data_IF_920874668476
#
_entry.id   IF_920874668476
#
_cell.length_a   1.000
_cell.length_b   1.000
_cell.length_c   1.000
_cell.angle_alpha   90.00
_cell.angle_beta   90.00
_cell.angle_gamma   90.00
#
_symmetry.space_group_name_H-M   'P 1'
#
loop_
_entity.id
_entity.type
_entity.pdbx_description
1 polymer ?
#
# COMPACT_ATOMS: atom_id res chain seq x y z
N UNK A 1 8.09 -21.00 5.50
CA UNK A 1 7.52 -20.02 6.05
C UNK A 1 6.13 -20.51 6.61
N UNK A 2 6.13 -21.98 6.80
CA UNK A 2 5.11 -22.95 7.03
C UNK A 2 5.58 -23.27 8.55
N UNK A 3 6.68 -23.21 8.96
CA UNK A 3 7.43 -23.83 10.09
C UNK A 3 7.33 -23.09 11.45
N UNK A 4 7.12 -21.50 10.93
CA UNK A 4 6.97 -20.18 12.25
C UNK A 4 5.09 -20.12 11.95
N UNK A 5 4.00 -20.56 11.22
CA UNK A 5 2.68 -20.69 11.50
C UNK A 5 1.99 -20.30 12.81
N UNK A 6 3.10 -21.70 13.72
CA UNK A 6 2.07 -21.64 14.95
C UNK A 6 2.58 -20.46 15.89
N UNK A 7 3.35 -20.15 15.78
CA UNK A 7 4.96 -19.32 16.20
C UNK A 7 3.56 -17.36 15.52
N UNK A 8 2.88 -17.43 14.61
CA UNK A 8 2.71 -15.71 13.98
C UNK A 8 1.30 -16.59 14.99
N UNK A 9 0.74 -17.42 14.97
CA UNK A 9 -1.01 -17.45 15.24
C UNK A 9 -0.82 -16.82 16.87
N UNK A 10 -0.06 -17.20 17.42
CA UNK A 10 0.07 -16.81 18.62
C UNK A 10 1.06 -15.36 18.86
N UNK A 11 1.41 -14.88 18.58
CA UNK A 11 2.02 -13.69 18.46
C UNK A 11 1.35 -12.96 18.33
N UNK A 12 0.20 -12.71 17.31
CA UNK A 12 -0.78 -11.76 15.94
C UNK A 12 -1.45 -10.88 17.50
N UNK A 13 -2.39 -12.02 18.24
CA UNK A 13 -3.35 -11.73 19.29
C UNK A 13 -2.55 -10.99 20.48
N UNK A 14 -1.06 -11.42 20.65
CA UNK A 14 -0.18 -10.57 21.64
C UNK A 14 -0.22 -9.10 21.54
N UNK A 15 1.15 -8.83 19.90
CA UNK A 15 1.19 -7.70 19.18
C UNK A 15 -0.08 -6.41 18.94
N UNK A 16 -1.14 -7.32 18.88
CA UNK A 16 -2.19 -6.75 18.65
C UNK A 16 -2.87 -5.95 20.30
N UNK A 17 -2.92 -6.77 21.21
CA UNK A 17 -3.08 -6.36 22.10
C UNK A 17 -2.26 -5.46 22.47
N UNK A 18 -0.65 -5.52 22.72
CA UNK A 18 -0.03 -4.17 23.14
C UNK A 18 -0.32 -2.98 22.41
N UNK A 19 -0.71 -3.10 21.11
CA UNK A 19 -1.10 -1.97 20.17
C UNK A 19 -2.33 -1.44 20.85
N UNK A 20 -2.78 -1.85 21.21
CA UNK A 20 -4.43 -1.41 22.02
C UNK A 20 -4.31 -0.81 23.35
N UNK A 21 -2.76 -1.17 23.85
CA UNK A 21 -3.02 -0.87 25.24
C UNK A 21 -2.14 0.38 25.53
N UNK A 22 -1.59 0.47 24.22
CA UNK A 22 -0.28 1.98 23.70
C UNK A 22 -1.32 2.90 23.01
N UNK A 23 -2.52 2.48 21.94
CA UNK A 23 -2.99 3.38 21.41
C UNK A 23 -4.13 3.87 22.57
N UNK A 24 -4.45 2.88 23.83
CA UNK A 24 -6.39 3.41 24.00
C UNK A 24 -5.20 4.76 24.87
N UNK A 25 -4.13 5.02 25.18
CA UNK A 25 -3.70 6.22 25.62
C UNK A 25 -3.77 7.52 25.14
N UNK A 26 -3.81 7.65 23.78
CA UNK A 26 -4.56 8.54 23.16
C UNK A 26 -5.91 9.30 23.14
N UNK A 27 -6.77 8.76 23.84
CA UNK A 27 -8.33 8.42 24.04
C UNK A 27 -8.91 7.45 23.53
N UNK A 28 -10.49 7.19 23.53
CA UNK A 28 -11.28 5.78 23.12
C UNK A 28 -11.54 6.60 21.25
N UNK A 29 -11.18 7.69 21.13
CA UNK A 29 -11.81 7.96 19.78
C UNK A 29 -10.60 7.56 19.04
N UNK A 30 -9.22 7.94 19.46
CA UNK A 30 -8.30 7.19 18.55
C UNK A 30 -8.16 6.09 18.49
N UNK A 31 -8.55 5.06 19.68
CA UNK A 31 -8.75 3.99 19.74
C UNK A 31 -9.96 3.20 18.74
N UNK A 32 -10.96 3.73 18.68
CA UNK A 32 -12.05 3.49 18.40
C UNK A 32 -11.63 3.44 16.34
N UNK A 33 -10.81 4.74 15.73
CA UNK A 33 -10.64 4.94 14.87
C UNK A 33 -9.50 3.66 14.36
N UNK A 34 -8.39 3.49 15.19
CA UNK A 34 -7.38 1.91 15.23
C UNK A 34 -8.27 0.78 14.82
N UNK A 35 -9.43 0.38 15.72
CA UNK A 35 -10.10 -1.04 15.63
C UNK A 35 -11.31 -0.70 14.21
N UNK A 36 -11.37 0.37 13.65
CA UNK A 36 -11.72 0.55 12.38
C UNK A 36 -11.06 0.19 11.36
N UNK A 37 -9.72 1.26 11.19
CA UNK A 37 -8.58 0.96 10.32
C UNK A 37 -7.99 -0.41 10.41
N UNK A 38 -8.02 -0.67 11.18
CA UNK A 38 -7.05 -2.42 11.77
C UNK A 38 -8.66 -3.37 10.69
N UNK A 39 -9.87 -3.38 10.98
CA UNK A 39 -11.12 -4.00 10.04
C UNK A 39 -11.18 -3.72 8.76
N UNK A 40 -10.39 -2.40 8.64
CA UNK A 40 -10.61 -2.24 7.03
C UNK A 40 -9.28 -3.00 6.37
N UNK A 41 -8.58 -3.16 6.91
CA UNK A 41 -6.77 -3.55 6.46
C UNK A 41 -7.26 -5.20 5.95
N UNK A 42 -8.02 -5.88 6.96
CA UNK A 42 -8.34 -6.86 7.13
C UNK A 42 -9.37 -7.56 5.75
N UNK A 43 -10.01 -6.58 5.81
CA UNK A 43 -10.90 -6.99 4.70
C UNK A 43 -10.43 -6.23 3.44
N UNK A 44 -9.37 -5.66 3.11
CA UNK A 44 -8.74 -5.30 1.97
C UNK A 44 -7.59 -6.60 1.87
N UNK A 45 -6.97 -7.37 2.76
CA UNK A 45 -6.31 -8.36 2.48
C UNK A 45 -7.08 -9.78 2.45
N UNK A 46 -8.08 -9.71 2.97
CA UNK A 46 -9.08 -10.98 2.59
C UNK A 46 -9.58 -11.05 0.93
N UNK A 47 -9.56 -9.65 0.67
CA UNK A 47 -9.80 -9.19 -1.23
C UNK A 47 -8.38 -9.93 -1.61
N UNK A 48 -7.33 -9.45 -1.45
CA UNK A 48 -6.24 -9.64 -2.02
C UNK A 48 -5.67 -11.18 -2.02
N UNK A 49 -6.31 -11.91 -0.85
CA UNK A 49 -6.57 -13.43 -0.87
C UNK A 49 -7.17 -13.66 -1.87
N UNK A 50 -8.41 -13.45 -1.65
CA UNK A 50 -9.74 -14.52 -2.77
C UNK A 50 -9.43 -13.80 -4.61
N UNK A 51 -8.67 -12.77 -4.48
CA UNK A 51 -8.31 -12.41 -6.08
C UNK A 51 -7.19 -13.31 -6.33
N UNK A 52 -6.15 -13.86 -5.87
CA UNK A 52 -5.27 -14.99 -6.29
C UNK A 52 -6.01 -16.49 -7.21
N UNK A 53 -7.47 -16.23 -6.73
CA UNK A 53 -8.21 -17.59 -7.25
C UNK A 53 -8.77 -17.19 -8.47
N UNK A 54 -9.21 -16.15 -9.12
CA UNK A 54 -8.75 -15.35 -10.10
C UNK A 54 -8.06 -14.35 -10.80
N UNK A 55 -6.99 -15.01 -11.13
CA UNK A 55 -5.60 -13.41 -12.08
C UNK A 55 -5.80 -13.04 -12.89
N UNK A 56 -6.46 -13.37 -13.72
CA UNK A 56 -6.52 -13.47 -15.52
C UNK A 56 -7.82 -12.32 -15.46
N UNK A 57 -8.78 -12.60 -14.53
CA UNK A 57 -10.14 -11.56 -14.82
C UNK A 57 -10.23 -10.39 -13.54
N UNK A 58 -9.52 -10.38 -13.26
CA UNK A 58 -9.64 -8.84 -12.23
C UNK A 58 -9.65 -7.87 -12.70
N UNK A 59 -10.32 -7.20 -11.24
CA UNK A 59 -11.37 -5.78 -12.49
C UNK A 59 -10.66 -4.82 -11.49
N UNK A 60 -10.03 -3.21 -11.88
CA UNK A 60 -9.78 -2.31 -11.36
C UNK A 60 -10.39 -2.22 -10.24
N UNK A 61 -11.54 -2.04 -9.78
CA UNK A 61 -12.29 -1.88 -8.92
C UNK A 61 -11.87 -3.21 -7.65
N UNK A 62 -11.94 -4.17 -7.91
CA UNK A 62 -11.32 -5.44 -7.39
C UNK A 62 -9.70 -5.06 -6.46
N UNK A 63 -9.14 -4.47 -7.01
CA UNK A 63 -8.22 -4.08 -6.66
C UNK A 63 -7.61 -2.88 -5.97
N UNK A 64 -8.42 -2.03 -6.18
CA UNK A 64 -8.63 -0.38 -5.38
C UNK A 64 -9.28 -1.24 -4.24
N UNK A 65 -10.08 -2.06 -4.23
CA UNK A 65 -10.79 -2.51 -2.59
C UNK A 65 -9.22 -3.03 -2.11
N UNK A 66 -8.91 -3.82 -2.72
CA UNK A 66 -8.12 -5.06 -2.10
C UNK A 66 -7.14 -3.71 -1.53
N UNK A 67 -6.47 -2.94 -1.81
CA UNK A 67 -5.92 -1.57 -1.74
C UNK A 67 -6.12 -1.25 0.13
N UNK A 68 -7.13 -1.52 0.53
CA UNK A 68 -7.52 -1.11 1.81
C UNK A 68 -6.57 -1.79 3.11
N UNK A 69 -5.77 -2.58 2.76
CA UNK A 69 -4.76 -3.39 3.26
C UNK A 69 -3.91 -2.15 3.66
N UNK A 70 -3.38 -1.56 2.14
CA UNK A 70 -2.30 -0.60 2.43
C UNK A 70 -2.92 0.85 3.14
N UNK A 71 -3.97 1.52 2.54
CA UNK A 71 -4.38 3.14 2.93
C UNK A 71 -4.82 2.87 4.29
N UNK A 72 -5.73 1.65 5.02
CA UNK A 72 -6.43 1.53 6.11
C UNK A 72 -5.19 2.10 7.44
N UNK A 73 -4.12 1.24 7.63
CA UNK A 73 -2.99 0.77 8.12
C UNK A 73 -2.63 2.35 8.36
N UNK A 74 -1.81 2.84 7.47
CA UNK A 74 -1.35 3.86 7.34
C UNK A 74 -2.24 5.54 7.25
N UNK A 75 -3.35 5.46 6.63
CA UNK A 75 -4.60 6.58 6.57
C UNK A 75 -5.02 6.30 8.44
N UNK A 76 -5.09 5.71 8.94
CA UNK A 76 -5.70 5.75 10.60
C UNK A 76 -4.17 6.26 11.20
N UNK A 77 -3.15 5.42 11.12
CA UNK A 77 -1.86 6.16 11.38
C UNK A 77 -1.48 7.52 11.42
N UNK A 78 -2.05 8.41 10.18
CA UNK A 78 -1.96 9.16 9.99
C UNK A 78 -3.21 10.35 10.43
N UNK A 79 -4.20 9.76 10.57
CA UNK A 79 -4.98 10.44 11.45
C UNK A 79 -5.14 10.11 13.27
N UNK A 80 -4.34 9.00 14.11
CA UNK A 80 -4.46 9.08 15.36
C UNK A 80 -2.81 9.63 15.47
N UNK A 81 -1.80 10.24 14.19
CA UNK A 81 -0.94 11.21 15.08
C UNK A 81 -1.71 12.68 15.02
N UNK A 82 -2.80 13.11 14.51
CA UNK A 82 -3.65 14.50 15.03
C UNK A 82 -4.69 14.26 16.19
N UNK A 83 -4.81 13.11 16.58
CA UNK A 83 -5.41 12.98 17.86
C UNK A 83 -7.09 13.48 17.35
N UNK A 84 -7.42 12.34 16.42
CA UNK A 84 -8.39 12.54 15.27
C UNK A 84 -9.18 13.81 15.14
N UNK A 85 -8.25 15.15 15.30
CA UNK A 85 -9.10 16.79 15.26
C UNK A 85 -8.60 17.06 14.23
N UNK A 86 -9.92 17.55 13.48
CA UNK A 86 -9.97 17.82 12.08
C UNK A 86 -9.66 19.43 11.79
N UNK A 87 -9.42 20.29 10.63
CA UNK A 87 -9.26 19.73 10.05
C UNK A 87 -7.65 18.41 9.71
N UNK A 88 -6.61 18.33 10.51
CA UNK A 88 -5.60 18.14 10.30
C UNK A 88 -5.63 16.49 10.24
N UNK A 89 -6.65 16.00 10.82
CA UNK A 89 -7.05 14.34 10.84
C UNK A 89 -7.08 13.37 9.33
N UNK A 90 -8.07 14.50 9.10
CA UNK A 90 -8.67 14.33 7.75
C UNK A 90 -7.41 14.50 6.20
N UNK A 91 -6.75 15.61 6.98
CA UNK A 91 -5.41 15.69 5.74
C UNK A 91 -4.28 14.86 6.10
N UNK A 92 -3.96 14.10 7.31
CA UNK A 92 -2.70 12.86 7.50
C UNK A 92 -3.38 11.46 7.05
N UNK A 93 -4.69 11.51 6.82
CA UNK A 93 -5.60 10.21 7.11
C UNK A 93 -5.02 10.70 5.50
N UNK A 94 -5.44 11.15 4.16
CA UNK A 94 -5.16 11.00 3.22
C UNK A 94 -3.67 11.19 2.71
N UNK A 95 -2.94 12.11 3.35
CA UNK A 95 -1.73 12.30 2.84
C UNK A 95 -1.27 10.69 2.96
N UNK A 96 -1.02 10.11 4.37
CA UNK A 96 -0.75 9.42 4.37
C UNK A 96 -1.27 7.51 3.80
N UNK A 97 -2.71 7.59 3.95
CA UNK A 97 -3.68 7.08 2.71
C UNK A 97 -2.19 6.86 1.29
N UNK A 98 -2.89 7.70 0.46
CA UNK A 98 -2.04 8.00 -0.61
C UNK A 98 -0.78 7.62 -1.05
N UNK A 99 0.43 8.08 -0.10
CA UNK A 99 1.80 7.58 -0.24
C UNK A 99 1.54 5.99 0.25
N UNK A 100 1.01 5.11 1.03
CA UNK A 100 0.83 3.85 1.47
C UNK A 100 0.20 2.93 -0.04
N UNK A 101 -0.76 3.25 -0.67
CA UNK A 101 -1.14 2.90 -1.90
C UNK A 101 0.21 2.89 -3.13
N UNK A 102 1.05 4.13 -3.03
CA UNK A 102 1.93 4.35 -3.80
C UNK A 102 2.87 3.20 -2.93
N UNK A 103 3.30 2.77 -2.22
CA UNK A 103 4.46 2.35 -1.65
C UNK A 103 3.88 0.28 -2.03
N UNK A 104 2.44 0.37 -1.92
CA UNK A 104 2.04 -0.88 -2.44
C UNK A 104 2.76 -0.95 -4.06
N UNK A 105 2.41 -0.32 -4.76
CA UNK A 105 2.76 -0.65 -6.22
C UNK A 105 4.17 -1.12 -6.57
N UNK A 106 5.05 -0.07 -5.49
CA UNK A 106 6.81 -0.38 -5.26
C UNK A 106 6.82 -2.40 -5.17
N UNK A 107 6.19 -2.72 -3.76
CA UNK A 107 6.01 -3.68 -3.44
C UNK A 107 5.50 -4.68 -4.18
N UNK A 108 4.62 -4.49 -5.21
CA UNK A 108 4.40 -5.36 -6.62
C UNK A 108 5.26 -5.57 -7.41
N UNK A 109 5.65 -4.32 -7.67
CA UNK A 109 7.44 -4.75 -8.28
C UNK A 109 8.40 -5.38 -7.95
N UNK A 110 8.56 -5.44 -6.51
CA UNK A 110 9.26 -5.92 -6.21
C UNK A 110 9.37 -7.65 -5.52
N UNK A 111 7.78 -7.89 -5.40
CA UNK A 111 7.72 -9.21 -5.38
C UNK A 111 7.56 -9.62 -6.93
N UNK A 112 6.99 -9.31 -7.71
CA UNK A 112 7.43 -9.27 -9.60
C UNK A 112 8.44 -9.88 -9.39
N UNK A 113 9.98 -9.01 -9.45
CA UNK A 113 11.23 -9.71 -9.62
C UNK A 113 11.80 -10.78 -8.61
N UNK A 114 11.24 -10.38 -7.42
CA UNK A 114 11.77 -11.95 -6.41
C UNK A 114 11.15 -13.81 -7.20
N UNK A 115 9.80 -13.24 -7.38
CA UNK A 115 8.83 -14.57 -8.30
C UNK A 115 9.50 -15.33 -9.25
N UNK A 116 9.86 -13.66 -10.18
CA UNK A 116 9.74 -13.72 -11.58
C UNK A 116 8.46 -14.55 -12.50
N UNK A 117 7.41 -13.52 -11.72
CA UNK A 117 6.16 -13.68 -12.05
C UNK A 117 5.30 -12.39 -12.04
N UNK A 118 4.18 -12.21 -12.66
CA UNK A 118 3.01 -11.49 -12.38
C UNK A 118 1.98 -12.41 -12.14
N UNK A 119 2.04 -13.22 -11.05
CA UNK A 119 1.26 -14.28 -11.05
C UNK A 119 0.31 -13.41 -9.86
N UNK A 120 0.65 -12.94 -8.86
CA UNK A 120 0.04 -12.05 -8.24
C UNK A 120 -1.16 -11.31 -8.48
N UNK A 121 -2.73 -10.89 -8.47
CA UNK A 121 -3.19 -10.28 -8.36
C UNK A 121 -2.65 -8.42 -7.90
N UNK A 122 -2.81 -7.83 -9.02
CA UNK A 122 -1.41 -6.69 -8.64
C UNK A 122 -1.87 -5.63 -9.88
N UNK A 123 -1.48 -4.29 -9.86
CA UNK A 123 -1.76 -3.35 -10.86
C UNK A 123 -0.66 -3.59 -12.02
N UNK A 124 0.35 -4.11 -11.26
CA UNK A 124 1.44 -4.69 -12.43
C UNK A 124 1.10 -6.14 -13.38
N UNK A 125 -0.05 -6.92 -12.96
CA UNK A 125 -0.54 -8.03 -13.37
C UNK A 125 -2.14 -7.46 -14.27
N UNK A 126 -2.57 -6.29 -14.08
CA UNK A 126 -4.04 -5.99 -14.41
C UNK A 126 -3.34 -4.74 -15.28
N UNK A 127 -2.34 -3.85 -15.79
CA UNK A 127 -2.31 -3.37 -17.10
C UNK A 127 -1.66 -4.18 -17.84
N UNK A 128 -0.70 -5.08 -17.89
CA UNK A 128 0.55 -6.52 -18.25
C UNK A 128 -0.86 -6.81 -19.07
N UNK A 129 -2.19 -7.39 -18.60
CA UNK A 129 -2.90 -8.15 -19.59
C UNK A 129 -4.44 -7.40 -19.85
N UNK A 130 -3.93 -5.61 -19.19
CA UNK A 130 -5.10 -4.81 -20.38
C UNK A 130 -4.31 -4.22 -21.50
N UNK A 131 -3.12 -4.22 -21.82
CA UNK A 131 -1.97 -3.58 -22.45
C UNK A 131 -1.95 -4.89 -23.26
N UNK A 132 -1.68 -6.36 -23.29
CA UNK A 132 -1.35 -7.30 -23.63
C UNK A 132 0.29 -7.02 -24.13
N UNK A 133 0.98 -6.32 -23.11
CA UNK A 133 2.11 -5.85 -22.88
C UNK A 133 2.77 -5.88 -21.31
N UNK A 134 4.11 -7.04 -21.26
CA UNK A 134 3.99 -6.66 -19.39
C UNK A 134 4.51 -5.30 -19.44
N UNK A 135 5.79 -5.21 -20.19
CA UNK A 135 6.50 -3.92 -19.95
C UNK A 135 5.60 -2.87 -19.89
N UNK A 136 5.19 -2.57 -20.66
CA UNK A 136 4.18 -1.28 -20.64
C UNK A 136 2.94 -1.41 -19.36
N UNK A 137 2.72 -2.30 -19.24
CA UNK A 137 2.18 -2.37 -17.83
C UNK A 137 2.59 -2.53 -16.55
N UNK A 138 4.03 -2.40 -16.07
CA UNK A 138 5.08 -2.10 -15.56
C UNK A 138 4.63 -0.24 -15.14
N UNK A 139 5.17 0.01 -16.20
CA UNK A 139 5.36 1.59 -17.29
C UNK A 139 3.90 2.39 -16.40
N UNK A 140 3.09 1.59 -16.80
CA UNK A 140 1.91 2.07 -16.08
C UNK A 140 1.38 2.01 -14.37
N UNK A 141 1.78 1.21 -13.91
CA UNK A 141 2.06 0.95 -12.74
C UNK A 141 2.72 2.19 -11.84
N UNK A 142 3.66 2.18 -12.63
CA UNK A 142 5.09 3.18 -12.00
C UNK A 142 4.18 4.98 -12.22
N UNK A 143 3.16 4.74 -13.35
CA UNK A 143 2.22 5.98 -13.72
C UNK A 143 1.55 6.37 -12.45
N UNK A 144 0.35 5.36 -12.08
CA UNK A 144 -0.55 4.74 -11.28
C UNK A 144 0.36 5.42 -9.63
N UNK A 145 1.48 4.94 -9.64
CA UNK A 145 2.04 4.73 -8.14
C UNK A 145 2.36 6.64 -8.13
N UNK A 146 2.78 7.64 -9.55
CA UNK A 146 2.90 8.58 -9.07
C UNK A 146 1.73 9.51 -8.65
N UNK A 147 0.55 8.88 -9.32
CA UNK A 147 -0.41 9.84 -9.50
C UNK A 147 -0.95 9.58 -7.85
N UNK A 148 -0.74 8.55 -7.13
CA UNK A 148 -0.80 8.03 -5.98
C UNK A 148 -0.37 9.41 -4.88
N UNK A 149 1.26 9.26 -4.95
CA UNK A 149 1.97 10.48 -4.56
C UNK A 149 1.90 11.51 -4.87
N UNK A 150 1.06 12.29 -6.09
CA UNK A 150 0.84 13.76 -6.31
C UNK A 150 -0.27 13.72 -5.39
N UNK A 151 -1.68 13.03 -5.06
CA UNK A 151 -2.90 13.01 -4.47
C UNK A 151 -2.20 13.06 -2.99
N UNK A 152 -1.62 12.39 -2.23
CA UNK A 152 -0.70 12.78 -0.91
C UNK A 152 0.29 14.27 -0.58
N UNK A 153 1.20 14.55 -2.10
CA UNK A 153 1.40 16.12 -1.96
C UNK A 153 0.43 16.92 -1.90
N UNK A 154 -0.49 16.67 -2.91
CA UNK A 154 -2.23 17.51 -2.53
C UNK A 154 -2.40 17.78 -1.57
N UNK A 155 -2.55 16.88 -0.68
CA UNK A 155 -2.89 16.53 1.15
C UNK A 155 -2.15 17.32 1.68
N UNK A 156 -1.16 17.68 1.51
CA UNK A 156 -0.05 18.42 2.87
C UNK A 156 -0.18 19.54 1.99
N UNK A 157 -0.51 20.48 0.81
CA UNK A 157 -0.49 21.67 0.80
C UNK A 157 -1.60 22.15 1.40
N UNK A 158 -2.41 21.36 1.84
CA UNK A 158 -3.84 21.97 2.69
C UNK A 158 -3.02 22.37 4.36
N UNK A 159 -1.50 21.80 4.43
CA UNK A 159 -1.48 22.23 5.80
C UNK A 159 -1.02 23.27 6.17
N UNK A 160 -1.28 24.30 7.61
CA UNK A 160 -1.03 25.56 7.47
C UNK A 160 0.32 25.67 7.26
N UNK A 161 1.05 27.16 7.21
CA UNK A 161 2.23 27.90 6.71
C UNK A 161 3.20 27.31 7.91
N UNK A 162 2.67 27.69 8.93
CA UNK A 162 2.79 27.52 10.79
C UNK A 162 3.46 26.27 10.63
N UNK A 163 2.76 24.72 10.25
CA UNK A 163 3.10 23.53 10.59
C UNK A 163 4.77 23.15 10.24
N UNK A 164 5.72 22.82 11.33
CA UNK A 164 6.27 22.65 11.69
C UNK A 164 7.20 21.21 10.92
N UNK A 165 6.26 20.00 10.77
CA UNK A 165 6.94 19.12 10.44
C UNK A 165 6.77 18.91 8.78
N UNK A 166 6.43 19.77 8.42
CA UNK A 166 6.07 19.77 6.93
C UNK A 166 7.32 19.50 6.13
N UNK A 167 8.74 19.53 6.18
CA UNK A 167 9.29 19.12 5.70
C UNK A 167 9.86 17.39 5.88
N UNK A 168 9.33 17.23 6.88
CA UNK A 168 9.20 16.14 7.71
C UNK A 168 8.44 14.75 6.57
N UNK A 169 7.12 15.25 6.47
CA UNK A 169 6.27 14.65 5.44
C UNK A 169 6.71 14.58 4.23
N UNK A 170 7.41 15.52 3.64
CA UNK A 170 7.79 15.50 2.35
C UNK A 170 8.92 14.37 2.41
N UNK A 171 10.00 14.69 3.02
CA UNK A 171 10.75 13.33 3.24
C UNK A 171 10.28 12.18 3.33
N UNK A 172 9.24 11.82 4.00
CA UNK A 172 8.62 10.44 4.11
C UNK A 172 7.92 10.21 2.57
N UNK A 173 7.26 11.16 1.57
CA UNK A 173 6.71 11.20 0.20
C UNK A 173 7.87 10.74 -0.39
N UNK A 174 9.12 11.95 -0.61
CA UNK A 174 10.41 11.55 -1.29
C UNK A 174 11.09 9.88 -0.95
N UNK A 175 11.28 9.78 0.01
CA UNK A 175 11.34 8.35 0.29
C UNK A 175 10.53 7.58 -0.28
N UNK A 176 9.01 7.04 -0.45
CA UNK A 176 8.14 6.25 -1.20
C UNK A 176 8.40 6.28 -2.91
N UNK A 177 9.00 7.44 -2.96
CA UNK A 177 9.12 7.67 -4.75
C UNK A 177 10.91 7.32 -4.71
N UNK A 178 11.63 7.27 -4.22
CA UNK A 178 12.77 6.74 -4.07
C UNK A 178 12.58 4.80 -3.82
N UNK A 179 12.26 4.54 -3.52
CA UNK A 179 11.36 3.00 -3.13
C UNK A 179 11.09 2.08 -4.61
N UNK A 180 10.14 2.93 -4.90
CA UNK A 180 9.23 2.81 -5.79
C UNK A 180 10.68 2.68 -7.85
N UNK A 181 11.13 3.84 -7.65
CA UNK A 181 12.12 4.24 -8.63
C UNK A 181 13.17 2.72 -8.35
N UNK A 182 13.75 2.88 -7.24
CA UNK A 182 14.98 1.86 -7.16
C UNK A 182 14.49 0.52 -7.37
N UNK A 183 12.94 0.26 -7.34
CA UNK A 183 12.67 -1.32 -7.37
C UNK A 183 12.29 -1.70 -9.38
N UNK A 184 11.88 -0.28 -9.87
CA UNK A 184 11.48 0.08 -11.02
C UNK A 184 12.76 -0.47 -11.84
N UNK A 185 13.60 0.21 -11.28
CA UNK A 185 14.81 0.53 -11.92
C UNK A 185 15.62 -1.02 -11.94
N UNK A 186 15.32 -1.62 -10.63
CA UNK A 186 16.55 -3.65 -10.62
C UNK A 186 15.50 -4.17 -12.07
N UNK A 187 14.20 -4.06 -11.54
CA UNK A 187 13.23 -5.13 -13.29
C UNK A 187 14.04 -4.47 -13.96
N UNK A 188 14.38 -3.44 -14.50
CA UNK A 188 14.86 -2.82 -15.83
C UNK A 188 16.53 -3.46 -16.09
N UNK A 189 17.11 -3.33 -15.55
CA UNK A 189 18.81 -3.78 -14.88
C UNK A 189 18.43 -5.36 -14.76
N UNK A 190 17.62 -6.57 -14.23
CA UNK A 190 17.65 -7.82 -14.17
C UNK A 190 17.20 -8.34 -15.54
N UNK A 191 16.41 -7.29 -15.91
CA UNK A 191 15.73 -7.98 -17.64
C UNK A 191 14.94 -9.07 -17.86
N UNK A 192 14.11 -9.28 -16.76
CA UNK A 192 13.15 -10.72 -16.72
C UNK A 192 12.36 -10.59 -17.51
N UNK A 193 11.89 -9.38 -18.23
CA UNK A 193 10.54 -9.34 -19.48
C UNK A 193 10.29 -10.91 -19.95
N UNK A 194 11.11 -11.09 -20.34
CA UNK A 194 10.35 -12.92 -20.91
C UNK A 194 10.40 -14.14 -19.80
N UNK A 195 10.34 -14.24 -18.54
CA UNK A 195 10.29 -14.70 -17.41
C UNK A 195 8.73 -14.41 -17.30
N UNK A 196 8.59 -12.69 -16.72
CA UNK A 196 7.20 -12.43 -16.42
C UNK A 196 6.47 -12.37 -17.36
N UNK A 197 6.39 -12.28 -18.92
CA UNK A 197 5.55 -12.63 -20.37
C UNK A 197 5.37 -14.23 -20.39
N UNK A 198 6.62 -14.94 -19.86
CA UNK A 198 5.73 -16.94 -20.39
C UNK A 198 5.02 -16.96 -18.77
N UNK A 199 5.25 -16.30 -17.77
CA UNK A 199 4.57 -16.59 -16.63
C UNK A 199 3.01 -15.92 -16.45
N UNK A 200 2.62 -15.03 -17.26
CA UNK A 200 1.05 -14.28 -17.28
C UNK A 200 0.04 -15.53 -17.24
N UNK A 201 -1.13 -15.15 -16.62
CA UNK A 201 -2.16 -15.79 -16.44
C UNK A 201 -2.68 -15.97 -17.86
N UNK A 202 -3.12 -17.20 -18.23
CA UNK A 202 -4.16 -17.44 -19.86
C UNK A 202 -5.27 -17.19 -19.27
#
# INVERSE_FOLDING_TARGET
>A
DLEYLDDYKLMNPYILKLAREKISKGGEDVLKEFEEGFKQARIGQYLDTKLKDKPASITEEELVESYKKYRSVMGTAGRNMALNRAPLADIFYTGMAKAAESVGCGNEIEDSIRDKAAKIPSWPLFYSLKMNDVKSGFEETMNHSESYLNDARSALEKLPDSFSHRKFLEFLFLTVEHYNLFWYKKLQEENIWSDLTQNLPK
#
